data_IF_399926331174
#
_entry.id   IF_399926331174
#
_cell.length_a   1.000
_cell.length_b   1.000
_cell.length_c   1.000
_cell.angle_alpha   90.00
_cell.angle_beta   90.00
_cell.angle_gamma   90.00
#
_symmetry.space_group_name_H-M   'P 1'
#
loop_
_entity.id
_entity.type
_entity.pdbx_description
1 polymer ?
#
# COMPACT_ATOMS: atom_id res chain seq x y z
N UNK A 1 -0.40 8.71 35.19
CA UNK A 1 0.54 8.93 34.48
C UNK A 1 0.48 9.07 32.77
N UNK A 2 0.16 10.12 32.08
CA UNK A 2 0.04 10.61 31.06
C UNK A 2 1.52 10.35 30.26
N UNK A 3 1.00 8.88 29.21
CA UNK A 3 2.26 8.02 28.15
C UNK A 3 2.42 9.24 27.15
N UNK A 4 3.17 10.56 27.27
CA UNK A 4 3.19 11.15 25.79
C UNK A 4 3.99 10.03 24.45
N UNK A 5 3.40 9.35 23.81
CA UNK A 5 3.79 8.73 22.55
C UNK A 5 4.43 9.49 21.90
N UNK A 6 5.85 9.71 21.45
CA UNK A 6 6.67 10.33 20.73
C UNK A 6 6.39 9.46 19.72
N UNK A 7 5.51 9.74 18.33
CA UNK A 7 5.36 9.46 17.29
C UNK A 7 6.41 9.20 16.76
N UNK A 8 6.83 8.03 16.54
CA UNK A 8 8.49 7.81 15.91
C UNK A 8 7.76 7.91 13.86
N UNK A 9 8.43 8.55 12.52
CA UNK A 9 7.77 8.90 11.92
C UNK A 9 8.02 7.00 11.83
N UNK A 10 6.66 6.52 11.10
CA UNK A 10 6.33 5.30 10.52
C UNK A 10 6.24 4.78 9.43
N UNK A 11 7.39 4.49 8.86
CA UNK A 11 7.90 4.38 7.41
C UNK A 11 6.94 3.49 7.11
N UNK A 12 6.02 3.69 6.20
CA UNK A 12 5.09 2.99 5.84
C UNK A 12 5.41 1.90 4.84
N UNK A 13 5.40 0.47 5.17
CA UNK A 13 5.98 -0.92 4.37
C UNK A 13 5.52 -1.05 2.77
N UNK A 14 6.50 -1.34 1.69
CA UNK A 14 5.73 -1.75 0.85
C UNK A 14 5.54 -3.28 0.58
N UNK A 15 4.47 -4.00 0.94
CA UNK A 15 4.12 -5.17 0.64
C UNK A 15 3.88 -5.70 -0.87
N UNK A 16 4.65 -6.85 -1.35
CA UNK A 16 4.17 -7.11 -2.52
C UNK A 16 3.61 -8.00 -3.04
N UNK A 17 2.68 -8.13 -4.14
CA UNK A 17 1.81 -9.20 -4.11
C UNK A 17 2.36 -9.38 -5.65
N UNK A 18 3.10 -10.88 -5.56
CA UNK A 18 4.00 -11.41 -6.76
C UNK A 18 3.37 -12.74 -7.32
N UNK A 19 2.35 -12.72 -7.04
CA UNK A 19 1.13 -13.88 -8.06
C UNK A 19 -0.32 -13.89 -7.82
N UNK A 20 -0.71 -14.09 -8.72
CA UNK A 20 -2.21 -14.17 -8.94
C UNK A 20 -3.46 -15.17 -8.18
N UNK A 21 -2.93 -15.54 -6.86
CA UNK A 21 -3.27 -17.21 -6.45
C UNK A 21 -4.21 -15.74 -5.53
N UNK A 22 -5.69 -16.36 -5.15
CA UNK A 22 -6.77 -15.76 -4.23
C UNK A 22 -6.06 -16.18 -2.66
N UNK A 23 -5.07 -16.99 -2.37
CA UNK A 23 -4.58 -17.37 -1.37
C UNK A 23 -3.10 -17.89 -0.57
N UNK A 24 -2.55 -18.04 0.20
CA UNK A 24 -1.04 -18.24 0.25
C UNK A 24 0.07 -17.23 0.54
N UNK A 25 1.31 -17.59 -0.02
CA UNK A 25 2.60 -16.36 0.00
C UNK A 25 2.47 -15.72 -0.78
N UNK A 26 2.69 -14.38 -0.79
CA UNK A 26 2.52 -13.44 -2.35
C UNK A 26 1.34 -12.75 -2.79
N UNK A 27 -0.05 -13.90 -2.45
CA UNK A 27 -1.01 -13.41 -2.70
C UNK A 27 -1.74 -12.14 -2.76
N UNK A 28 -2.69 -11.10 -2.98
CA UNK A 28 -3.51 -10.24 -2.64
C UNK A 28 -3.99 -10.31 -0.67
N UNK A 29 -4.40 -11.40 -0.67
CA UNK A 29 -5.14 -11.92 0.47
C UNK A 29 -3.88 -11.67 2.25
N UNK A 30 -3.04 -12.39 1.27
CA UNK A 30 -2.03 -12.90 2.02
C UNK A 30 -1.09 -11.25 2.07
N UNK A 31 -1.33 -10.55 1.72
CA UNK A 31 -0.47 -9.10 1.71
C UNK A 31 -1.73 -8.39 2.38
N UNK A 32 -2.57 -8.08 2.21
CA UNK A 32 -3.74 -7.60 3.37
C UNK A 32 -3.79 -7.91 4.61
N UNK A 33 -3.33 -9.36 4.91
CA UNK A 33 -4.09 -10.00 6.22
C UNK A 33 -2.17 -9.23 6.61
N UNK A 34 -1.40 -9.12 6.44
CA UNK A 34 0.38 -8.52 6.73
C UNK A 34 0.10 -6.58 6.94
N UNK A 35 -0.62 -6.71 6.35
CA UNK A 35 -0.55 -4.81 5.94
C UNK A 35 -1.24 -4.24 7.19
N UNK A 36 0.13 -2.92 7.59
CA UNK A 36 -0.15 -2.25 8.47
C UNK A 36 -1.28 -0.80 8.38
N UNK A 37 -1.66 -0.17 9.04
CA UNK A 37 -2.10 1.40 8.32
C UNK A 37 -1.26 2.17 7.68
N UNK A 38 -1.04 2.85 6.91
CA UNK A 38 -0.42 3.78 5.64
C UNK A 38 0.49 2.65 5.39
N UNK A 39 0.76 1.20 4.70
CA UNK A 39 1.07 0.49 4.14
C UNK A 39 1.16 0.79 2.51
N UNK A 40 1.83 0.30 2.05
CA UNK A 40 1.13 0.73 0.25
C UNK A 40 1.44 -0.95 -0.16
N UNK A 41 0.55 -1.75 -0.47
CA UNK A 41 0.31 -2.55 -1.04
C UNK A 41 0.67 -2.96 -3.09
N UNK A 42 1.69 -3.36 -3.00
CA UNK A 42 3.02 -3.28 -4.50
C UNK A 42 2.31 -4.59 -4.97
N UNK A 43 1.57 -3.87 -6.36
CA UNK A 43 1.06 -5.68 -7.10
C UNK A 43 2.56 -5.14 -8.18
N UNK A 44 3.15 -6.39 -8.39
CA UNK A 44 4.44 -6.57 -9.32
C UNK A 44 3.41 -7.83 -10.30
N UNK A 45 2.48 -7.96 -10.15
CA UNK A 45 1.80 -8.62 -11.57
C UNK A 45 0.79 -7.98 -12.06
N UNK A 46 0.70 -8.46 -13.22
CA UNK A 46 -0.89 -8.29 -14.14
C UNK A 46 -1.45 -9.44 -14.48
N UNK A 47 -2.30 -8.96 -14.52
CA UNK A 47 -3.89 -10.34 -14.63
C UNK A 47 -4.77 -10.04 -13.71
N UNK A 48 -5.98 -11.21 -13.80
CA UNK A 48 -7.12 -11.46 -13.27
C UNK A 48 -6.78 -12.59 -11.64
N UNK A 49 -7.27 -11.50 -10.46
CA UNK A 49 -7.13 -12.40 -9.44
C UNK A 49 -8.35 -13.00 -8.98
N UNK A 50 -8.39 -14.48 -9.43
CA UNK A 50 -9.63 -14.89 -9.49
C UNK A 50 -10.17 -15.38 -7.24
N UNK A 51 -11.16 -14.30 -6.57
CA UNK A 51 -11.41 -14.86 -5.65
C UNK A 51 -12.28 -16.27 -5.32
N UNK A 52 -12.15 -17.14 -4.81
CA UNK A 52 -12.56 -18.34 -4.78
C UNK A 52 -12.84 -18.44 -3.32
N UNK A 53 -12.20 -17.78 -2.58
CA UNK A 53 -12.51 -17.93 -1.23
C UNK A 53 -13.55 -16.55 -0.53
N UNK A 54 -13.79 -15.86 -1.33
CA UNK A 54 -14.55 -15.03 -0.92
C UNK A 54 -14.67 -13.40 -1.03
N UNK A 55 -14.88 -12.63 -0.50
CA UNK A 55 -14.40 -11.00 -0.51
C UNK A 55 -13.19 -10.89 0.48
N UNK A 56 -12.46 -10.07 -0.56
CA UNK A 56 -11.14 -9.12 0.27
C UNK A 56 -11.56 -8.56 1.75
N UNK A 57 -11.13 -8.81 2.47
CA UNK A 57 -11.34 -8.06 4.26
C UNK A 57 -10.05 -6.54 3.58
N UNK A 58 -10.40 -5.65 3.94
CA UNK A 58 -9.74 -4.11 4.04
C UNK A 58 -10.31 -3.61 5.14
N UNK A 59 -9.15 -3.63 6.31
CA UNK A 59 -9.72 -3.08 7.54
C UNK A 59 -8.22 -1.87 7.79
N UNK A 60 -7.30 -1.89 7.56
CA UNK A 60 -6.23 -0.87 7.08
C UNK A 60 -6.46 0.36 5.87
N UNK A 61 -5.62 1.12 6.35
CA UNK A 61 -5.65 2.44 6.08
C UNK A 61 -4.76 1.83 4.85
N UNK A 62 -4.88 1.38 3.55
CA UNK A 62 -3.66 0.86 2.85
C UNK A 62 -3.59 1.49 1.41
N UNK A 63 -2.48 2.43 0.61
CA UNK A 63 -2.16 2.61 -0.57
C UNK A 63 -1.85 1.86 -1.16
N UNK A 64 -2.48 1.21 -2.35
CA UNK A 64 -2.92 0.40 -3.59
C UNK A 64 -1.76 1.16 -4.99
N UNK A 65 -0.57 0.55 -5.23
CA UNK A 65 -0.06 0.55 -6.45
C UNK A 65 0.42 -0.51 -7.49
N UNK A 66 -0.42 -0.18 -8.93
CA UNK A 66 -0.28 -1.09 -9.80
C UNK A 66 1.03 -0.79 -10.57
N UNK A 67 1.44 -2.27 -11.13
CA UNK A 67 2.53 -2.19 -12.43
C UNK A 67 2.68 -0.83 -13.04
N UNK A 68 3.27 -0.04 -13.23
CA UNK A 68 3.10 1.23 -14.10
C UNK A 68 2.89 2.64 -13.21
N UNK A 69 2.25 2.46 -12.58
CA UNK A 69 1.60 3.39 -11.15
C UNK A 69 3.31 4.00 -10.95
N UNK A 70 3.76 5.35 -11.99
CA UNK A 70 4.88 6.16 -11.13
C UNK A 70 3.81 7.27 -10.26
N UNK A 71 4.94 6.81 -8.82
CA UNK A 71 4.25 7.84 -7.62
C UNK A 71 4.56 9.36 -8.69
N UNK A 72 3.49 10.31 -8.71
CA UNK A 72 3.57 11.50 -8.90
C UNK A 72 3.90 12.03 -8.03
N UNK A 73 5.61 12.20 -7.53
CA UNK A 73 6.02 13.35 -6.57
C UNK A 73 6.00 14.54 -7.60
N UNK A 74 4.73 15.19 -6.88
CA UNK A 74 4.20 16.60 -7.10
C UNK A 74 5.27 17.69 -6.43
N UNK A 75 5.73 18.01 -7.32
CA UNK A 75 6.79 18.54 -7.30
C UNK A 75 6.01 20.14 -8.24
N UNK A 76 5.28 20.99 -7.07
CA UNK A 76 5.18 22.02 -7.52
C UNK A 76 5.72 23.27 -7.11
N UNK A 77 5.87 23.38 -8.55
CA UNK A 77 6.76 24.37 -8.15
C UNK A 77 6.26 25.93 -7.61
N UNK A 78 6.97 26.26 -6.82
CA UNK A 78 6.91 27.03 -6.12
C UNK A 78 7.42 28.29 -6.81
N UNK A 79 6.64 28.75 -7.44
CA UNK A 79 7.05 30.26 -8.75
C UNK A 79 7.15 31.39 -7.31
N UNK A 80 7.54 31.38 -6.79
CA UNK A 80 8.03 33.00 -5.92
C UNK A 80 7.38 34.21 -7.09
N UNK A 81 6.21 35.19 -7.12
CA UNK A 81 6.41 36.30 -7.74
C UNK A 81 7.81 37.32 -6.99
N UNK A 82 8.63 37.60 -8.44
CA UNK A 82 9.53 38.60 -7.99
C UNK A 82 8.98 39.90 -7.85
N UNK A 83 8.54 40.23 -6.75
CA UNK A 83 9.01 41.85 -6.96
C UNK A 83 10.01 42.29 -6.62
#
# INVERSE_FOLDING_TARGET
MLLYAVGLPAHAATIAVSNTNDSGPGSLRHALANANNLDIINFAVTGTIALTSGGLQVTKNVAISGPGSNPVLEKRVLSQPSG
#
